data_IF_554523225616
#
_entry.id   IF_554523225616
#
_cell.length_a   1.000
_cell.length_b   1.000
_cell.length_c   1.000
_cell.angle_alpha   90.00
_cell.angle_beta   90.00
_cell.angle_gamma   90.00
#
_symmetry.space_group_name_H-M   'P 1'
#
loop_
_entity.id
_entity.type
_entity.pdbx_description
1 polymer ?
#
# COMPACT_ATOMS: atom_id res chain seq x y z
N UNK A 1 26.70 -13.31 23.24
CA UNK A 1 27.20 -11.99 24.11
C UNK A 1 25.41 -11.46 24.14
N UNK A 2 25.06 -11.65 25.67
CA UNK A 2 23.74 -11.26 25.65
C UNK A 2 23.36 -9.50 25.45
N UNK A 3 23.53 -9.14 24.17
CA UNK A 3 23.75 -7.63 24.18
C UNK A 3 22.78 -7.05 25.34
N UNK A 4 22.78 -5.77 25.63
CA UNK A 4 21.23 -5.12 26.48
C UNK A 4 20.98 -4.38 25.11
N UNK A 5 19.20 -4.71 24.92
CA UNK A 5 18.39 -3.80 24.04
C UNK A 5 18.91 -2.27 23.80
N UNK A 6 19.71 -1.51 24.51
CA UNK A 6 20.40 -0.38 24.51
C UNK A 6 21.23 -0.23 23.48
N UNK A 7 22.09 -1.65 23.58
CA UNK A 7 23.20 -1.59 22.95
C UNK A 7 22.95 -2.09 21.43
N UNK A 8 21.70 -2.75 21.48
CA UNK A 8 21.65 -2.89 20.01
C UNK A 8 21.17 -1.84 19.28
N UNK A 9 20.22 -1.12 20.05
CA UNK A 9 19.91 0.27 19.47
C UNK A 9 21.04 1.07 18.91
N UNK A 10 21.78 1.23 19.73
CA UNK A 10 23.30 2.05 19.57
C UNK A 10 24.07 1.50 18.45
N UNK A 11 24.08 0.13 18.34
CA UNK A 11 24.92 -0.49 16.98
C UNK A 11 23.94 -0.28 15.77
N UNK A 12 22.21 -0.33 15.79
CA UNK A 12 21.45 0.26 14.76
C UNK A 12 21.56 1.86 14.33
N UNK A 13 22.00 2.30 15.16
CA UNK A 13 22.16 3.70 15.03
C UNK A 13 23.14 4.48 14.82
N UNK A 14 24.25 3.89 14.99
CA UNK A 14 25.80 3.62 14.59
C UNK A 14 26.08 2.90 13.56
N UNK A 15 25.51 1.90 12.66
CA UNK A 15 25.75 1.12 11.66
C UNK A 15 26.07 2.35 10.13
N UNK A 16 27.68 1.91 10.17
CA UNK A 16 27.98 2.17 8.91
C UNK A 16 27.78 1.62 7.33
N UNK A 17 27.38 1.63 6.29
CA UNK A 17 26.68 0.85 5.19
C UNK A 17 28.60 0.30 4.73
N UNK A 18 28.99 -1.05 4.61
CA UNK A 18 30.43 -1.43 4.50
C UNK A 18 30.74 -0.98 2.53
N UNK A 19 29.16 -1.16 1.73
CA UNK A 19 29.66 -1.21 0.47
C UNK A 19 30.22 0.44 0.30
N UNK A 20 29.76 1.77 0.67
CA UNK A 20 29.93 3.03 0.43
C UNK A 20 30.47 3.92 1.53
N UNK A 21 31.13 3.18 2.80
CA UNK A 21 31.79 4.11 4.08
C UNK A 21 30.96 4.74 4.48
N UNK A 22 28.99 4.83 4.09
CA UNK A 22 28.78 6.26 4.98
C UNK A 22 27.59 5.70 5.89
N UNK A 23 27.90 6.39 6.78
CA UNK A 23 26.59 6.51 7.88
C UNK A 23 25.38 6.81 8.01
N UNK A 24 24.54 5.37 8.05
CA UNK A 24 23.18 5.08 7.24
C UNK A 24 22.35 4.40 8.18
N UNK A 25 21.83 5.55 9.48
CA UNK A 25 21.00 5.06 10.75
C UNK A 25 20.25 4.08 10.28
N UNK A 26 19.88 2.99 10.93
CA UNK A 26 18.35 2.14 10.66
C UNK A 26 17.48 2.64 11.70
N UNK A 27 18.06 3.39 13.04
CA UNK A 27 16.93 3.67 13.78
C UNK A 27 17.36 5.32 13.79
N UNK A 28 15.94 6.24 14.12
CA UNK A 28 15.43 7.65 14.31
C UNK A 28 17.24 7.83 15.47
N UNK A 29 17.37 9.07 15.53
CA UNK A 29 17.74 9.92 16.60
C UNK A 29 17.41 10.18 17.77
N UNK A 30 15.74 10.90 17.39
CA UNK A 30 14.58 10.85 18.02
C UNK A 30 14.32 9.40 19.07
N UNK A 31 14.05 8.76 18.47
CA UNK A 31 13.83 7.20 19.51
C UNK A 31 15.01 6.90 20.13
N UNK A 32 16.36 6.64 19.94
CA UNK A 32 17.64 6.85 20.42
C UNK A 32 17.68 7.24 20.98
N UNK A 33 17.51 8.32 21.34
CA UNK A 33 18.36 9.75 22.14
C UNK A 33 17.19 9.38 23.59
N UNK A 34 16.01 8.60 23.31
CA UNK A 34 14.65 8.39 24.40
C UNK A 34 14.96 7.42 24.99
N UNK A 35 15.75 5.91 24.11
CA UNK A 35 15.73 4.53 24.65
C UNK A 35 16.81 5.07 25.74
N UNK A 36 17.95 6.08 25.16
CA UNK A 36 18.76 6.26 26.09
C UNK A 36 18.68 6.86 27.69
N UNK A 37 17.81 7.92 27.47
CA UNK A 37 17.43 8.68 28.29
C UNK A 37 16.99 8.02 29.45
N UNK A 38 16.28 6.66 29.01
CA UNK A 38 15.42 5.76 30.21
C UNK A 38 15.76 4.16 29.69
N UNK A 39 17.02 4.11 29.83
CA UNK A 39 17.85 2.68 29.26
C UNK A 39 17.12 1.88 30.51
N UNK A 40 17.56 2.17 31.60
CA UNK A 40 17.42 1.42 32.95
C UNK A 40 16.30 0.79 33.39
N UNK A 41 14.94 1.54 33.12
CA UNK A 41 14.15 1.34 32.95
C UNK A 41 13.48 0.05 31.65
N UNK A 42 14.10 0.45 30.34
CA UNK A 42 13.29 0.03 29.49
C UNK A 42 13.87 -1.43 29.43
N UNK A 43 15.33 -1.70 29.70
CA UNK A 43 16.44 -2.52 29.70
C UNK A 43 15.65 -3.55 31.09
N UNK A 44 15.06 -3.60 32.12
CA UNK A 44 14.30 -3.84 33.14
C UNK A 44 13.28 -4.49 32.59
N UNK A 45 12.45 -3.73 31.87
CA UNK A 45 10.91 -4.69 31.57
C UNK A 45 11.18 -5.67 30.37
N UNK A 46 12.30 -5.88 29.65
CA UNK A 46 12.21 -6.66 28.51
C UNK A 46 12.41 -8.28 29.06
N UNK A 47 11.47 -9.25 28.86
CA UNK A 47 11.56 -10.43 29.51
C UNK A 47 11.65 -11.16 28.16
N UNK A 48 13.00 -11.86 27.94
CA UNK A 48 13.86 -12.80 26.83
C UNK A 48 13.35 -14.19 27.04
N UNK A 49 12.45 -14.67 27.98
CA UNK A 49 11.78 -15.70 28.26
C UNK A 49 10.40 -15.95 27.29
N UNK A 50 10.11 -15.05 27.22
CA UNK A 50 8.56 -14.64 25.78
C UNK A 50 9.24 -14.70 24.13
N UNK A 51 10.67 -15.13 24.10
CA UNK A 51 10.55 -14.93 22.86
C UNK A 51 10.80 -16.58 22.42
N UNK A 52 10.48 -17.86 23.46
CA UNK A 52 10.06 -18.58 23.36
C UNK A 52 8.74 -19.22 23.14
N UNK A 53 7.98 -18.13 22.94
CA UNK A 53 6.37 -18.15 23.26
C UNK A 53 6.24 -18.50 21.65
N UNK A 54 7.14 -18.19 21.02
CA UNK A 54 6.80 -18.01 19.34
C UNK A 54 7.05 -19.90 18.53
N UNK A 55 6.02 -20.23 17.91
CA UNK A 55 6.31 -21.28 17.25
C UNK A 55 7.79 -21.11 16.47
N UNK A 56 7.93 -22.54 15.62
CA UNK A 56 9.27 -22.13 14.52
C UNK A 56 8.83 -21.89 13.79
N UNK A 57 7.93 -21.53 12.85
CA UNK A 57 7.73 -20.98 11.75
C UNK A 57 7.68 -19.89 11.75
N UNK A 58 6.79 -19.12 13.03
CA UNK A 58 6.54 -17.38 13.40
C UNK A 58 7.94 -17.12 13.47
N UNK A 59 8.81 -17.94 14.74
CA UNK A 59 10.08 -16.79 14.83
C UNK A 59 11.10 -17.00 13.46
N UNK A 60 10.46 -18.34 12.68
CA UNK A 60 11.76 -18.43 10.87
C UNK A 60 10.97 -16.74 10.17
N UNK A 61 10.12 -16.87 10.61
CA UNK A 61 9.33 -15.71 9.37
C UNK A 61 9.90 -14.25 10.25
N UNK A 62 9.97 -13.90 11.51
CA UNK A 62 10.26 -12.88 12.41
C UNK A 62 12.06 -12.50 11.58
N UNK A 63 12.72 -13.74 12.11
CA UNK A 63 14.01 -13.56 11.43
C UNK A 63 14.61 -13.48 10.17
N UNK A 64 13.41 -13.77 8.88
CA UNK A 64 13.70 -13.75 7.68
C UNK A 64 13.35 -12.05 7.33
N UNK A 65 12.25 -11.49 8.37
CA UNK A 65 11.83 -10.27 7.44
C UNK A 65 11.44 -8.99 8.59
N UNK A 66 11.41 -9.27 9.85
CA UNK A 66 11.20 -8.34 10.89
C UNK A 66 11.84 -7.85 11.68
N UNK A 67 13.35 -8.60 11.85
CA UNK A 67 14.05 -8.43 12.64
C UNK A 67 15.33 -7.54 12.33
N UNK A 68 16.05 -6.28 12.18
CA UNK A 68 16.90 -5.84 11.84
C UNK A 68 17.84 -6.42 11.51
N UNK A 69 18.74 -6.11 10.68
CA UNK A 69 20.21 -6.88 10.20
C UNK A 69 20.93 -5.93 10.19
N UNK A 70 22.05 -6.23 10.45
CA UNK A 70 23.60 -5.45 10.68
C UNK A 70 24.34 -6.79 10.12
N UNK A 71 25.20 -6.01 8.39
CA UNK A 71 25.79 -7.05 7.90
C UNK A 71 25.23 -8.25 7.68
N UNK A 72 24.21 -8.75 7.38
CA UNK A 72 23.06 -10.02 7.01
C UNK A 72 22.65 -10.25 8.39
N UNK A 73 23.60 -9.89 9.28
CA UNK A 73 23.29 -10.90 10.45
C UNK A 73 22.10 -10.18 11.18
N UNK A 74 20.91 -11.08 12.31
CA UNK A 74 20.22 -10.32 12.66
C UNK A 74 20.55 -9.86 13.96
N UNK A 75 20.40 -8.71 14.29
CA UNK A 75 20.71 -7.96 14.98
C UNK A 75 19.78 -8.03 16.38
N UNK A 76 18.69 -7.67 16.29
CA UNK A 76 17.37 -7.32 17.09
C UNK A 76 17.00 -8.79 17.49
N UNK A 77 16.86 -9.25 19.14
CA UNK A 77 15.61 -10.35 19.40
C UNK A 77 13.99 -9.59 19.24
N UNK A 78 13.36 -10.60 19.24
CA UNK A 78 11.81 -10.64 19.17
C UNK A 78 11.77 -9.30 20.07
N UNK A 79 11.98 -9.90 21.48
CA UNK A 79 11.75 -8.55 22.24
C UNK A 79 11.63 -7.11 22.10
N UNK A 80 13.40 -7.41 21.23
CA UNK A 80 14.13 -5.75 20.80
C UNK A 80 13.07 -5.61 20.05
N UNK A 81 12.59 -5.76 18.87
CA UNK A 81 11.87 -5.46 17.91
C UNK A 81 10.23 -4.48 18.64
N UNK A 82 9.77 -5.94 19.39
CA UNK A 82 8.66 -5.31 20.36
C UNK A 82 8.78 -3.47 20.91
N UNK A 83 9.76 -3.98 21.46
CA UNK A 83 10.38 -2.32 22.46
C UNK A 83 10.47 -1.67 21.77
N UNK A 84 11.05 -1.93 20.07
CA UNK A 84 11.69 -0.22 19.59
C UNK A 84 10.45 0.16 18.81
N UNK A 85 9.11 -0.47 18.65
CA UNK A 85 7.84 -0.31 17.94
C UNK A 85 7.30 0.37 19.20
N UNK A 86 7.09 -0.05 20.58
CA UNK A 86 6.58 0.14 21.57
C UNK A 86 6.82 1.73 21.69
N UNK A 87 8.56 2.30 21.71
CA UNK A 87 8.79 3.10 22.25
C UNK A 87 8.92 4.47 21.03
N UNK A 88 8.79 3.41 19.20
CA UNK A 88 8.53 4.13 18.40
C UNK A 88 7.12 4.90 18.14
N UNK A 89 5.82 4.46 18.82
CA UNK A 89 4.74 4.81 19.10
C UNK A 89 4.51 5.85 20.19
N UNK A 90 5.09 5.34 21.45
CA UNK A 90 5.04 6.25 22.16
C UNK A 90 5.93 7.55 22.56
N UNK A 91 6.28 6.99 22.01
CA UNK A 91 7.86 8.40 21.99
C UNK A 91 7.99 8.52 23.92
N UNK A 92 8.22 9.59 24.19
CA UNK A 92 8.85 10.13 25.87
C UNK A 92 7.78 9.63 26.44
N UNK A 93 6.50 8.72 26.37
CA UNK A 93 5.59 8.63 27.14
C UNK A 93 6.35 6.62 27.37
N UNK A 94 6.44 6.75 28.45
CA UNK A 94 6.80 4.96 28.76
C UNK A 94 6.58 4.76 29.37
N UNK A 95 5.31 4.94 30.31
CA UNK A 95 4.51 4.14 31.09
C UNK A 95 3.31 3.50 29.66
N UNK A 96 3.14 4.38 28.76
CA UNK A 96 2.67 3.69 27.89
C UNK A 96 3.27 3.18 26.83
N UNK A 97 4.63 3.49 26.71
CA UNK A 97 5.20 2.17 25.85
C UNK A 97 5.98 1.02 26.38
N UNK A 98 6.07 0.78 27.98
CA UNK A 98 6.03 -0.02 28.39
C UNK A 98 4.47 -1.16 28.68
N UNK A 99 3.40 -0.38 28.73
CA UNK A 99 1.98 -1.45 28.68
C UNK A 99 1.95 -1.97 27.41
N UNK A 100 2.43 -1.03 26.45
CA UNK A 100 2.13 -1.74 24.80
C UNK A 100 3.17 -2.51 24.69
N UNK A 101 4.36 -2.37 25.02
CA UNK A 101 4.93 -3.75 24.93
C UNK A 101 4.89 -5.26 25.29
N UNK A 102 3.96 -4.82 26.81
CA UNK A 102 3.84 -5.95 27.18
C UNK A 102 2.49 -6.51 26.90
N UNK A 103 1.65 -5.91 26.82
CA UNK A 103 0.33 -6.39 25.78
C UNK A 103 1.16 -6.98 24.45
N UNK A 104 1.74 -6.81 23.55
CA UNK A 104 2.26 -7.24 22.31
C UNK A 104 3.33 -8.44 22.56
N UNK A 105 4.41 -8.63 23.89
CA UNK A 105 5.36 -9.71 24.02
C UNK A 105 4.07 -10.46 24.39
N UNK A 106 2.98 -10.08 25.44
CA UNK A 106 2.38 -11.69 25.64
C UNK A 106 1.22 -11.67 24.55
N UNK A 107 1.18 -11.16 23.72
CA UNK A 107 0.62 -11.89 22.33
C UNK A 107 -1.42 -11.44 22.46
N UNK A 108 -1.40 -10.23 23.21
CA UNK A 108 -3.23 -9.83 23.17
C UNK A 108 -3.54 -9.47 21.79
N UNK A 109 -2.38 -8.90 21.54
CA UNK A 109 -2.94 -8.10 19.51
C UNK A 109 -1.23 -7.86 19.28
N UNK A 110 -1.12 -7.67 17.88
CA UNK A 110 -0.07 -7.44 16.72
C UNK A 110 -0.75 -6.00 16.38
N UNK A 111 0.59 -5.18 15.62
CA UNK A 111 0.72 -4.28 14.91
C UNK A 111 0.77 -4.79 13.63
N UNK A 112 0.32 -3.73 12.76
CA UNK A 112 0.31 -3.74 11.07
C UNK A 112 1.80 -3.94 10.60
N UNK A 113 2.05 -5.07 9.52
CA UNK A 113 3.57 -5.23 9.39
C UNK A 113 4.44 -3.94 9.01
N UNK A 114 4.16 -3.35 8.95
CA UNK A 114 4.81 -1.77 8.16
C UNK A 114 5.09 -0.80 9.62
N UNK A 115 4.47 -1.03 10.46
CA UNK A 115 4.64 -0.62 11.93
C UNK A 115 5.45 -1.44 12.39
N UNK A 116 5.32 -2.87 12.30
CA UNK A 116 6.45 -3.66 12.95
C UNK A 116 8.04 -2.99 12.43
N UNK A 117 7.78 -3.06 10.94
CA UNK A 117 8.90 -2.92 10.33
C UNK A 117 9.98 -1.43 10.14
N UNK A 118 8.80 -0.73 10.53
CA UNK A 118 9.46 0.81 10.45
C UNK A 118 9.08 1.73 11.47
N UNK A 119 8.43 1.72 12.52
CA UNK A 119 8.53 1.91 14.15
C UNK A 119 10.06 2.37 14.30
N UNK A 120 10.24 3.61 15.11
CA UNK A 120 11.09 3.86 15.62
C UNK A 120 12.61 4.29 14.58
N UNK A 121 12.17 4.30 12.82
CA UNK A 121 13.19 4.42 12.26
C UNK A 121 12.74 5.82 11.52
N UNK A 122 13.58 6.37 10.90
CA UNK A 122 14.03 7.71 10.07
C UNK A 122 13.00 8.32 9.42
N UNK A 123 12.51 7.54 8.37
CA UNK A 123 10.90 7.53 7.93
C UNK A 123 10.16 6.66 7.99
N UNK A 124 9.50 6.68 9.35
CA UNK A 124 8.81 5.91 9.81
C UNK A 124 7.12 5.67 9.02
N UNK A 125 6.67 5.12 7.84
CA UNK A 125 5.85 4.77 7.69
C UNK A 125 4.94 3.77 7.85
N UNK A 126 4.23 3.96 8.94
CA UNK A 126 3.50 3.32 9.50
C UNK A 126 1.98 1.96 9.26
N UNK A 127 1.59 3.02 8.44
CA UNK A 127 0.56 2.63 7.39
C UNK A 127 0.51 1.97 6.69
N UNK A 128 -0.37 0.97 6.50
CA UNK A 128 -0.65 -0.35 5.22
C UNK A 128 -1.26 0.31 4.02
N UNK A 129 -2.38 0.80 4.24
CA UNK A 129 -3.32 0.77 3.06
C UNK A 129 -3.40 1.87 2.72
N UNK A 130 -3.55 2.79 1.47
CA UNK A 130 -3.88 4.01 0.78
C UNK A 130 -5.17 3.55 0.18
N UNK A 131 -5.95 4.78 -0.07
CA UNK A 131 -7.35 4.80 -0.97
C UNK A 131 -6.73 6.11 -1.92
N UNK A 132 -7.06 5.97 -3.01
CA UNK A 132 -6.92 6.69 -3.84
C UNK A 132 -8.20 7.55 -5.20
N UNK A 133 -8.78 8.60 -5.23
CA UNK A 133 -9.37 8.34 -6.56
C UNK A 133 -8.10 9.30 -7.45
N UNK A 134 -8.71 8.85 -8.87
CA UNK A 134 -8.31 9.31 -9.83
C UNK A 134 -8.48 10.84 -9.76
N UNK A 135 -7.09 12.01 -10.15
CA UNK A 135 -7.24 13.35 -9.77
C UNK A 135 -7.88 13.84 -10.92
N UNK A 136 -8.25 13.21 -12.37
CA UNK A 136 -8.57 14.34 -13.59
C UNK A 136 -8.95 13.16 -14.63
N UNK A 137 -9.95 13.66 -15.10
CA UNK A 137 -9.65 12.94 -16.35
C UNK A 137 -9.36 13.30 -17.99
N UNK A 138 -7.60 13.80 -17.61
CA UNK A 138 -6.71 14.08 -18.36
C UNK A 138 -5.57 13.50 -18.02
N UNK A 139 -4.64 13.95 -19.01
CA UNK A 139 -3.37 13.40 -19.30
C UNK A 139 -2.49 13.84 -17.63
N UNK A 140 -2.40 15.09 -17.54
CA UNK A 140 -2.07 15.47 -16.25
C UNK A 140 -2.34 14.74 -15.03
N UNK A 141 -3.51 14.89 -15.14
CA UNK A 141 -4.53 13.73 -13.46
C UNK A 141 -3.99 12.62 -13.53
N UNK A 142 -4.00 11.72 -14.46
CA UNK A 142 -3.39 10.50 -15.07
C UNK A 142 -2.11 10.36 -14.66
N UNK A 143 -1.14 10.92 -14.78
CA UNK A 143 0.08 11.12 -14.47
C UNK A 143 0.60 11.42 -13.14
N UNK A 144 -0.74 12.68 -12.74
CA UNK A 144 -0.20 13.02 -10.99
C UNK A 144 -0.53 11.71 -10.61
N UNK A 145 -1.72 10.98 -10.56
CA UNK A 145 -2.22 9.93 -9.60
C UNK A 145 -1.14 8.45 -10.31
N UNK A 146 -0.46 8.66 -11.15
CA UNK A 146 0.47 7.51 -11.17
C UNK A 146 1.62 7.99 -10.53
N UNK A 147 1.97 8.82 -10.39
CA UNK A 147 3.68 9.70 -9.52
C UNK A 147 3.01 9.67 -8.28
N UNK A 148 1.80 9.79 -7.29
CA UNK A 148 1.59 9.00 -6.23
C UNK A 148 1.26 7.63 -5.96
N UNK A 149 1.14 6.94 -6.77
CA UNK A 149 1.51 5.59 -6.50
C UNK A 149 2.23 4.72 -6.58
N UNK A 150 3.20 5.27 -7.45
CA UNK A 150 5.12 4.93 -7.01
C UNK A 150 5.72 5.64 -5.88
N UNK A 151 5.23 6.55 -5.28
CA UNK A 151 5.22 7.33 -4.33
C UNK A 151 5.30 6.80 -3.11
N UNK A 152 3.82 5.81 -3.06
CA UNK A 152 3.10 5.05 -2.30
C UNK A 152 4.24 3.73 -1.92
N UNK A 153 3.94 2.83 -2.88
CA UNK A 153 4.29 1.32 -3.31
C UNK A 153 5.83 1.89 -3.00
N UNK A 154 6.30 2.57 -3.61
CA UNK A 154 8.00 2.41 -2.97
C UNK A 154 7.87 2.26 -1.25
N UNK A 155 6.86 3.22 -0.07
CA UNK A 155 7.11 3.05 0.61
C UNK A 155 6.48 1.94 0.99
N UNK A 156 6.28 0.52 0.69
CA UNK A 156 5.67 -0.60 0.72
C UNK A 156 4.17 -0.10 1.00
N UNK A 157 3.26 0.79 0.75
CA UNK A 157 1.86 0.76 0.71
C UNK A 157 0.72 -0.21 0.18
N UNK A 158 0.31 -0.47 0.11
CA UNK A 158 -1.07 -1.62 -0.46
C UNK A 158 -1.77 -0.65 -1.31
N UNK A 159 -2.52 -0.21 -2.58
CA UNK A 159 -2.96 0.84 -2.93
C UNK A 159 -4.52 0.21 -3.78
N UNK A 160 -5.68 1.27 -3.46
CA UNK A 160 -6.85 0.95 -4.00
C UNK A 160 -7.02 2.13 -4.76
N UNK A 161 -7.69 2.12 -6.03
CA UNK A 161 -7.67 3.16 -6.90
C UNK A 161 -8.43 2.86 -7.60
N UNK A 162 -9.54 4.15 -6.65
CA UNK A 162 -11.04 4.84 -7.96
C UNK A 162 -10.67 5.16 -9.41
N UNK A 163 -11.05 4.64 -10.35
CA UNK A 163 -11.41 5.07 -12.14
C UNK A 163 -12.25 4.95 -12.85
N UNK A 164 -13.22 5.05 -12.08
CA UNK A 164 -14.92 5.00 -12.70
C UNK A 164 -15.10 6.60 -13.46
N UNK A 165 -13.87 7.72 -13.08
CA UNK A 165 -13.86 8.43 -14.06
C UNK A 165 -13.17 9.27 -14.78
N UNK A 166 -12.49 7.73 -15.45
CA UNK A 166 -11.81 7.67 -16.89
C UNK A 166 -12.94 7.63 -17.78
N UNK A 167 -12.59 8.21 -19.16
CA UNK A 167 -13.76 8.24 -19.88
C UNK A 167 -13.37 6.53 -20.69
N UNK A 168 -14.44 6.27 -21.30
CA UNK A 168 -14.09 4.74 -21.86
C UNK A 168 -13.46 4.81 -23.35
N UNK A 169 -13.55 4.30 -23.78
CA UNK A 169 -12.71 3.62 -25.42
C UNK A 169 -13.95 4.40 -26.56
N UNK A 170 -12.92 5.01 -27.15
CA UNK A 170 -14.01 5.33 -28.57
C UNK A 170 -14.98 6.85 -28.19
N UNK A 171 -14.51 7.66 -26.43
CA UNK A 171 -14.56 8.79 -26.26
C UNK A 171 -13.95 9.78 -26.86
N UNK A 172 -14.80 11.11 -26.87
CA UNK A 172 -13.94 11.99 -28.26
C UNK A 172 -13.00 12.92 -27.19
N UNK A 173 -11.97 13.30 -27.88
CA UNK A 173 -10.50 13.77 -26.88
C UNK A 173 -10.66 15.18 -27.96
N UNK A 174 -10.95 16.31 -26.98
CA UNK A 174 -10.94 17.57 -27.72
C UNK A 174 -9.63 18.57 -27.22
N UNK A 175 -9.17 19.03 -28.09
CA UNK A 175 -7.37 19.87 -28.91
C UNK A 175 -6.78 18.39 -29.51
N UNK A 176 -6.64 17.53 -29.80
CA UNK A 176 -5.95 16.57 -30.41
C UNK A 176 -6.46 16.40 -31.97
N UNK A 177 -5.88 17.71 -32.65
CA UNK A 177 -6.26 17.53 -34.38
C UNK A 177 -5.52 16.34 -34.50
N UNK A 178 -6.89 15.74 -35.54
CA UNK A 178 -6.79 13.83 -36.16
C UNK A 178 -5.33 14.00 -37.17
N UNK A 179 -4.78 12.95 -37.04
CA UNK A 179 -4.16 12.48 -38.33
C UNK A 179 -5.06 12.05 -39.18
N UNK A 180 -4.44 12.59 -40.33
CA UNK A 180 -5.74 11.99 -41.53
C UNK A 180 -6.37 10.43 -41.49
N UNK A 181 -6.05 9.74 -41.13
CA UNK A 181 -6.33 8.06 -41.27
C UNK A 181 -7.40 7.46 -40.49
N UNK A 182 -7.52 8.64 -39.41
CA UNK A 182 -8.92 8.04 -38.85
C UNK A 182 -9.89 9.42 -38.42
N UNK A 183 -10.56 9.27 -39.01
CA UNK A 183 -12.28 9.79 -38.74
C UNK A 183 -12.57 9.87 -37.64
N UNK A 184 -12.33 10.83 -36.94
CA UNK A 184 -12.54 11.04 -35.22
C UNK A 184 -11.12 11.00 -34.19
N UNK A 185 -10.54 11.61 -34.15
CA UNK A 185 -9.70 11.23 -32.23
C UNK A 185 -10.19 10.77 -31.28
N UNK A 186 -10.58 9.06 -31.28
CA UNK A 186 -10.92 8.58 -30.64
C UNK A 186 -10.08 7.85 -29.24
N UNK A 187 -10.50 8.06 -27.91
CA UNK A 187 -9.55 7.47 -27.00
C UNK A 187 -9.59 6.34 -27.41
N UNK A 188 -8.34 5.83 -27.85
CA UNK A 188 -8.05 4.68 -27.66
C UNK A 188 -7.85 3.68 -26.16
N UNK A 189 -8.66 2.72 -26.31
CA UNK A 189 -8.80 1.91 -24.55
C UNK A 189 -7.42 2.60 -23.25
N UNK A 190 -8.30 4.04 -22.80
CA UNK A 190 -7.82 5.08 -22.21
C UNK A 190 -7.62 4.46 -20.85
N UNK A 191 -8.63 3.80 -20.62
CA UNK A 191 -8.50 3.14 -19.14
C UNK A 191 -7.74 1.67 -19.25
N UNK A 192 -7.63 1.25 -20.13
CA UNK A 192 -6.47 -0.01 -20.60
C UNK A 192 -4.74 0.40 -20.43
N UNK A 193 -4.71 1.73 -21.01
CA UNK A 193 -3.44 1.98 -21.12
C UNK A 193 -3.33 3.23 -19.85
N UNK A 194 -4.11 3.57 -18.75
CA UNK A 194 -4.19 3.74 -17.81
C UNK A 194 -3.19 2.31 -17.35
N UNK A 195 -4.34 1.31 -16.86
CA UNK A 195 -4.09 0.33 -16.25
C UNK A 195 -2.71 -0.67 -16.74
N UNK A 196 -1.72 -0.22 -17.74
CA UNK A 196 -0.56 -0.86 -18.56
C UNK A 196 0.69 -0.15 -17.93
N UNK A 197 0.38 1.64 -17.43
CA UNK A 197 1.17 2.40 -17.48
C UNK A 197 1.42 2.06 -15.57
N UNK A 198 0.38 1.73 -15.07
CA UNK A 198 1.00 1.13 -13.62
C UNK A 198 1.75 0.31 -13.39
N UNK A 199 2.87 0.06 -12.41
CA UNK A 199 3.63 -0.31 -12.42
C UNK A 199 3.87 -1.51 -11.20
N UNK A 200 3.54 -2.89 -12.16
CA UNK A 200 2.73 -4.27 -11.52
C UNK A 200 4.08 -4.18 -10.72
N UNK A 201 5.18 -3.54 -10.68
CA UNK A 201 6.60 -3.81 -9.72
C UNK A 201 7.47 -2.47 -9.64
N UNK A 202 7.16 -1.74 -9.06
CA UNK A 202 8.13 -0.56 -8.66
C UNK A 202 8.94 -0.48 -8.38
N UNK A 203 9.57 -1.84 -7.69
CA UNK A 203 10.77 -1.73 -6.97
C UNK A 203 11.09 -3.42 -7.03
N UNK A 204 11.79 -3.85 -8.31
CA UNK A 204 12.87 -4.75 -8.58
C UNK A 204 14.16 -5.03 -7.91
N UNK A 205 14.16 -5.78 -6.23
CA UNK A 205 15.32 -5.96 -5.55
C UNK A 205 15.56 -5.37 -3.89
N UNK A 206 14.02 -4.80 -3.98
CA UNK A 206 13.69 -4.32 -2.27
C UNK A 206 13.35 -5.99 -1.83
N UNK A 207 13.67 -5.79 -0.63
CA UNK A 207 12.79 -7.63 0.29
C UNK A 207 11.66 -6.77 0.56
N UNK A 208 11.05 -5.95 0.35
CA UNK A 208 9.58 -5.27 0.82
C UNK A 208 9.14 -5.73 -0.64
N UNK A 209 7.48 -5.89 -0.13
CA UNK A 209 6.46 -6.53 -0.79
C UNK A 209 6.07 -5.76 -2.49
N UNK A 210 5.98 -7.14 -3.63
CA UNK A 210 5.61 -6.04 -4.70
C UNK A 210 4.56 -5.18 -4.35
N UNK A 211 4.24 -4.17 -5.21
CA UNK A 211 3.21 -3.22 -4.80
C UNK A 211 2.12 -3.89 -5.31
N UNK A 212 1.31 -4.31 -4.64
CA UNK A 212 -0.45 -4.55 -5.01
C UNK A 212 -1.37 -3.22 -4.82
N UNK A 213 -1.71 -3.10 -5.99
CA UNK A 213 -2.50 -2.35 -6.34
C UNK A 213 -4.64 -2.91 -6.70
N UNK A 214 -5.68 -2.59 -6.26
CA UNK A 214 -6.66 -3.20 -6.48
C UNK A 214 -7.11 -1.17 -6.87
N UNK A 215 -7.82 -2.35 -8.12
CA UNK A 215 -8.73 -1.14 -9.28
C UNK A 215 -9.81 -1.20 -8.95
N UNK A 216 -10.71 -0.10 -8.46
CA UNK A 216 -12.20 -0.31 -8.25
C UNK A 216 -12.86 0.44 -9.52
N UNK A 217 -13.93 -0.36 -9.79
CA UNK A 217 -14.59 0.56 -11.38
C UNK A 217 -15.90 0.01 -10.91
N UNK A 218 -17.12 1.21 -11.26
CA UNK A 218 -18.25 0.37 -10.67
C UNK A 218 -18.54 -0.17 -12.55
N UNK A 219 -20.20 -1.09 -12.02
CA UNK A 219 -20.26 -1.83 -13.19
C UNK A 219 -20.87 -1.27 -14.34
N UNK A 220 -21.62 0.23 -14.25
CA UNK A 220 -22.21 1.22 -15.11
C UNK A 220 -20.94 1.63 -16.37
N UNK A 221 -19.60 1.26 -16.02
CA UNK A 221 -18.55 2.00 -17.14
C UNK A 221 -18.70 0.81 -17.95
N UNK A 222 -18.62 1.69 -19.55
CA UNK A 222 -18.68 1.04 -20.69
C UNK A 222 -17.71 0.13 -20.91
N UNK A 223 -16.18 0.30 -20.47
CA UNK A 223 -15.28 -0.60 -20.64
C UNK A 223 -15.25 -1.97 -19.47
N UNK A 224 -16.47 -2.12 -19.00
CA UNK A 224 -16.88 -3.58 -17.42
C UNK A 224 -16.18 -4.72 -18.17
N UNK A 225 -16.37 -4.92 -19.27
CA UNK A 225 -16.40 -6.65 -20.29
C UNK A 225 -15.24 -6.21 -20.20
N UNK A 226 -14.30 -5.76 -20.58
CA UNK A 226 -12.92 -5.75 -21.01
C UNK A 226 -12.23 -5.47 -19.53
N UNK A 227 -12.65 -5.17 -18.14
CA UNK A 227 -12.15 -4.64 -17.00
C UNK A 227 -12.01 -6.26 -16.44
N UNK A 228 -13.22 -7.02 -16.71
CA UNK A 228 -13.60 -8.53 -15.86
C UNK A 228 -12.66 -9.53 -16.81
N UNK A 229 -12.07 -9.14 -17.50
CA UNK A 229 -11.08 -10.14 -18.56
C UNK A 229 -9.81 -9.74 -18.08
N UNK A 230 -8.95 -8.87 -17.93
CA UNK A 230 -7.85 -7.95 -17.34
C UNK A 230 -6.81 -8.84 -16.55
N UNK A 231 -7.64 -10.01 -15.47
CA UNK A 231 -6.72 -10.77 -15.33
C UNK A 231 -6.42 -12.15 -15.58
N UNK A 232 -7.30 -12.66 -16.80
CA UNK A 232 -7.47 -14.00 -17.26
C UNK A 232 -6.05 -14.27 -17.46
N UNK A 233 -5.38 -15.55 -17.76
CA UNK A 233 -4.22 -16.23 -18.17
C UNK A 233 -4.76 -16.04 -19.82
N UNK A 234 -6.06 -16.73 -20.77
CA UNK A 234 -6.19 -16.55 -21.77
C UNK A 234 -6.31 -15.12 -22.24
N UNK A 235 -5.85 -14.88 -23.72
CA UNK A 235 -6.14 -13.90 -24.04
C UNK A 235 -4.58 -13.50 -24.55
N UNK A 236 -4.66 -11.94 -25.32
CA UNK A 236 -3.17 -11.19 -26.13
C UNK A 236 -3.24 -10.30 -24.88
N UNK A 237 -1.48 -10.32 -24.57
CA UNK A 237 -0.94 -9.48 -23.87
C UNK A 237 -1.14 -8.23 -23.28
N UNK A 238 -1.39 -7.82 -24.55
CA UNK A 238 -1.71 -6.06 -24.67
C UNK A 238 -3.10 -5.83 -24.18
N UNK A 239 -3.77 -6.72 -23.94
CA UNK A 239 -5.24 -6.68 -23.18
C UNK A 239 -5.23 -7.09 -21.49
N UNK A 240 -4.30 -7.47 -21.23
CA UNK A 240 -3.92 -8.32 -20.17
C UNK A 240 -3.32 -6.74 -18.36
N UNK A 241 -3.59 -7.00 -17.89
CA UNK A 241 -3.17 -6.72 -16.52
C UNK A 241 -2.89 -7.32 -15.47
N UNK A 242 -1.84 -8.58 -15.22
CA UNK A 242 -2.18 -9.40 -14.92
C UNK A 242 -1.75 -9.21 -13.22
N UNK A 243 -0.42 -7.88 -12.98
CA UNK A 243 -0.29 -7.89 -11.99
C UNK A 243 -0.66 -7.05 -10.83
N UNK A 244 -2.20 -6.21 -11.81
CA UNK A 244 -3.29 -5.58 -10.64
C UNK A 244 -4.14 -7.00 -10.31
N UNK A 245 -4.54 -5.97 -9.38
CA UNK A 245 -6.11 -7.08 -8.40
C UNK A 245 -6.93 -6.01 -8.83
N UNK A 246 -8.23 -6.70 -8.99
CA UNK A 246 -9.69 -5.83 -9.77
C UNK A 246 -10.57 -6.19 -8.77
N UNK A 247 -11.46 -4.89 -8.52
CA UNK A 247 -12.50 -4.80 -7.51
C UNK A 247 -13.97 -4.21 -8.48
N UNK A 248 -15.17 -4.60 -8.43
CA UNK A 248 -16.15 -4.00 -8.54
C UNK A 248 -16.71 -3.30 -7.02
N UNK A 249 -17.14 -2.01 -7.50
CA UNK A 249 -18.03 -0.73 -6.96
C UNK A 249 -19.35 -1.19 -7.24
N UNK A 250 -20.07 -1.56 -6.80
CA UNK A 250 -21.56 -2.08 -7.14
C UNK A 250 -22.42 -1.45 -6.59
N UNK A 251 -22.92 -0.72 -7.30
CA UNK A 251 -24.19 -0.18 -7.05
C UNK A 251 -25.58 -0.65 -6.63
N UNK A 252 -26.32 -0.46 -5.46
CA UNK A 252 -27.69 -1.40 -5.29
C UNK A 252 -28.90 -1.47 -6.53
N UNK A 253 -28.56 -0.49 -7.43
CA UNK A 253 -29.58 -0.74 -8.22
C UNK A 253 -28.91 -1.20 -9.55
N UNK A 254 -27.52 -1.85 -9.83
CA UNK A 254 -27.09 -3.12 -10.44
C UNK A 254 -27.79 -4.45 -10.04
N UNK A 255 -28.03 -4.43 -9.13
CA UNK A 255 -28.08 -6.32 -8.31
C UNK A 255 -29.57 -6.13 -8.70
N UNK A 256 -30.43 -4.53 -8.18
CA UNK A 256 -31.75 -4.84 -8.56
C UNK A 256 -32.14 -5.42 -10.00
N UNK A 257 -31.42 -4.90 -11.03
CA UNK A 257 -31.45 -4.81 -12.30
C UNK A 257 -31.22 -6.40 -12.64
N UNK A 258 -30.02 -7.22 -12.04
CA UNK A 258 -30.39 -8.88 -11.96
C UNK A 258 -30.90 -9.56 -11.80
N UNK A 259 -31.65 -8.78 -10.49
CA UNK A 259 -32.74 -10.07 -10.05
C UNK A 259 -33.61 -9.89 -10.75
N UNK A 260 -34.11 -8.78 -11.23
CA UNK A 260 -35.01 -8.51 -12.23
C UNK A 260 -35.14 -9.04 -13.57
N UNK A 261 -33.70 -9.17 -13.88
CA UNK A 261 -33.96 -9.44 -15.31
C UNK A 261 -34.01 -8.22 -16.20
N UNK A 262 -33.95 -7.20 -15.81
CA UNK A 262 -33.89 -6.02 -16.83
C UNK A 262 -32.54 -5.48 -17.35
N UNK A 263 -32.54 -4.56 -18.59
CA UNK A 263 -31.83 -3.88 -19.18
C UNK A 263 -30.78 -3.15 -18.32
N UNK A 264 -29.26 -3.28 -18.46
CA UNK A 264 -28.32 -2.44 -17.93
C UNK A 264 -27.64 -1.75 -18.95
N UNK A 265 -27.75 -0.41 -18.84
CA UNK A 265 -26.80 0.79 -19.49
C UNK A 265 -25.56 0.86 -19.21
N UNK A 266 -25.05 0.80 -20.01
CA UNK A 266 -23.47 0.90 -19.98
C UNK A 266 -23.07 2.38 -20.50
N UNK A 267 -22.53 3.70 -19.60
CA UNK A 267 -22.18 4.67 -20.24
C UNK A 267 -20.33 5.01 -19.79
N UNK A 268 -20.47 6.39 -20.55
CA UNK A 268 -19.32 6.80 -20.45
C UNK A 268 -19.21 7.99 -19.08
N UNK A 269 -18.21 7.83 -18.83
CA UNK A 269 -18.45 8.99 -17.41
C UNK A 269 -18.23 10.82 -18.20
N UNK A 270 -17.47 10.70 -19.36
CA UNK A 270 -17.51 11.95 -19.66
C UNK A 270 -19.00 12.65 -20.37
N UNK A 271 -19.57 11.36 -20.84
CA UNK A 271 -21.02 11.63 -21.04
C UNK A 271 -22.33 11.61 -20.21
N UNK A 272 -22.14 10.93 -19.10
CA UNK A 272 -22.57 10.47 -17.91
C UNK A 272 -21.83 11.67 -17.18
N UNK A 273 -21.48 12.55 -16.52
CA UNK A 273 -20.74 12.84 -15.62
C UNK A 273 -21.19 13.04 -14.19
N UNK A 274 -20.53 12.32 -12.93
CA UNK A 274 -21.21 12.38 -11.83
C UNK A 274 -21.50 11.66 -11.24
N UNK A 275 -21.73 10.17 -11.52
CA UNK A 275 -22.42 8.89 -11.19
C UNK A 275 -21.16 8.73 -10.56
N UNK A 276 -20.28 8.96 -10.43
CA UNK A 276 -19.12 7.98 -9.18
C UNK A 276 -19.01 9.39 -8.04
N UNK A 277 -19.56 10.05 -7.82
CA UNK A 277 -20.16 11.39 -6.95
C UNK A 277 -21.13 11.05 -6.01
N UNK A 278 -21.99 10.49 -6.47
CA UNK A 278 -23.59 10.09 -6.07
C UNK A 278 -23.82 8.68 -5.67
N UNK A 279 -24.56 8.71 -4.48
CA UNK A 279 -24.92 7.05 -4.08
C UNK A 279 -26.29 6.88 -3.53
N UNK A 280 -27.06 5.78 -3.63
CA UNK A 280 -27.85 5.16 -3.27
C UNK A 280 -29.46 5.83 -3.94
N UNK A 281 -30.23 6.58 -3.41
CA UNK A 281 -31.34 6.99 -4.75
C UNK A 281 -31.16 8.14 -5.09
N UNK A 282 -29.90 9.04 -4.98
CA UNK A 282 -29.52 10.06 -6.06
C UNK A 282 -28.67 9.23 -7.15
N UNK A 283 -28.35 8.31 -7.04
CA UNK A 283 -27.57 7.49 -8.18
C UNK A 283 -28.77 6.81 -8.71
N UNK A 284 -29.63 6.19 -8.22
CA UNK A 284 -30.88 5.80 -9.12
C UNK A 284 -31.01 6.61 -9.74
N UNK A 285 -31.74 8.41 -9.46
CA UNK A 285 -32.07 9.11 -10.31
C UNK A 285 -31.34 9.97 -10.84
N UNK A 286 -29.94 9.84 -10.85
CA UNK A 286 -29.10 9.91 -11.78
C UNK A 286 -29.18 9.41 -13.07
N UNK A 287 -28.93 7.93 -13.02
CA UNK A 287 -28.96 7.18 -13.70
C UNK A 287 -30.03 6.72 -14.70
N UNK A 288 -31.20 6.89 -14.08
CA UNK A 288 -32.75 6.43 -15.00
C UNK A 288 -32.66 7.62 -16.00
#
# INVERSE_FOLDING_TARGET
>A
TSLSPTDVMEDLYTYINPHNGKHSPMISKETLDIVLANKDRLNSAIIYDRDFSYNYFGFKTLERSYLLKINSKVAERPQHMLMRVSVGIHKADIDAAIETYNLLSERWFTHASPTLFNAGTNRPQLSSCFLLCMKDDSIEGIYDTLKQCALISKSAGGIGLAVSCIRATGSYIAGVSACPSLSHPRAGAALLGTLLLLPGNATPGLPLRPGAFAIYLEPWHLDIFEFLDLKKNTGKEEQRARDLFFALWIPDLFMKRVETNQDWSLMCPNECPGLDDVWGEEFEKLYE
#
